data_IF_030123699596
#
_entry.id   IF_030123699596
#
_cell.length_a   1.000
_cell.length_b   1.000
_cell.length_c   1.000
_cell.angle_alpha   90.00
_cell.angle_beta   90.00
_cell.angle_gamma   90.00
#
_symmetry.space_group_name_H-M   'P 1'
#
loop_
_entity.id
_entity.type
_entity.pdbx_description
1 polymer ?
#
# COMPACT_ATOMS: atom_id res chain seq x y z
N UNK A 1 31.28 -22.61 -17.88
CA UNK A 1 30.56 -23.00 -16.38
C UNK A 1 30.89 -21.83 -15.69
N UNK A 2 31.85 -20.62 -16.00
CA UNK A 2 31.70 -19.31 -14.99
C UNK A 2 31.06 -18.16 -15.46
N UNK A 3 30.32 -18.26 -16.74
CA UNK A 3 28.86 -17.30 -17.30
C UNK A 3 27.31 -17.78 -16.87
N UNK A 4 27.45 -18.78 -15.71
CA UNK A 4 25.99 -18.87 -15.54
C UNK A 4 25.88 -18.81 -14.01
N UNK A 5 26.98 -19.09 -13.12
CA UNK A 5 27.43 -18.76 -12.07
C UNK A 5 27.09 -17.07 -11.49
N UNK A 6 27.30 -16.33 -12.72
CA UNK A 6 27.25 -14.85 -12.79
C UNK A 6 25.95 -14.41 -12.71
N UNK A 7 25.06 -15.24 -13.58
CA UNK A 7 23.35 -15.04 -14.41
C UNK A 7 22.62 -15.26 -13.08
N UNK A 8 22.76 -16.28 -12.19
CA UNK A 8 22.48 -16.80 -11.08
C UNK A 8 22.20 -16.05 -9.74
N UNK A 9 23.90 -15.34 -9.49
CA UNK A 9 23.98 -13.96 -8.41
C UNK A 9 23.32 -13.01 -8.83
N UNK A 10 22.62 -12.43 -10.33
CA UNK A 10 22.23 -10.82 -10.17
C UNK A 10 20.36 -11.84 -9.90
N UNK A 11 20.41 -12.95 -10.63
CA UNK A 11 18.71 -13.01 -10.21
C UNK A 11 18.14 -13.13 -8.33
N UNK A 12 19.36 -13.77 -7.90
CA UNK A 12 19.43 -13.70 -6.54
C UNK A 12 19.71 -11.97 -5.68
N UNK A 13 20.43 -11.34 -6.42
CA UNK A 13 20.42 -9.58 -5.91
C UNK A 13 19.18 -9.01 -6.27
N UNK A 14 18.39 -9.31 -7.52
CA UNK A 14 16.95 -8.68 -7.14
C UNK A 14 16.16 -9.49 -6.40
N UNK A 15 16.29 -9.23 -4.99
CA UNK A 15 15.78 -9.65 -4.15
C UNK A 15 13.66 -9.03 -4.15
N UNK A 16 13.04 -9.96 -4.34
CA UNK A 16 12.07 -9.31 -4.07
C UNK A 16 11.19 -8.66 -2.99
N UNK A 17 11.86 -7.47 -2.91
CA UNK A 17 11.47 -6.57 -1.88
C UNK A 17 10.15 -6.06 -1.16
N UNK A 18 9.54 -7.08 -1.03
CA UNK A 18 8.46 -7.05 0.00
C UNK A 18 8.24 -5.86 0.69
N UNK A 19 8.44 -4.80 0.58
CA UNK A 19 8.24 -4.00 1.63
C UNK A 19 6.75 -4.15 2.10
N UNK A 20 6.76 -4.32 3.60
CA UNK A 20 5.30 -4.17 4.53
C UNK A 20 5.48 -3.49 5.78
N UNK A 21 3.91 -2.69 6.07
CA UNK A 21 3.96 -2.28 6.81
C UNK A 21 2.85 -2.40 7.91
N UNK A 22 2.17 -2.47 9.07
CA UNK A 22 0.97 -2.73 10.12
C UNK A 22 0.91 -1.77 11.03
N UNK A 23 0.10 -1.48 11.47
CA UNK A 23 -0.73 -0.53 11.98
C UNK A 23 -1.89 -0.58 13.14
N UNK A 24 -1.80 -1.03 14.00
CA UNK A 24 -3.21 -0.95 15.02
C UNK A 24 -4.16 0.04 14.49
N UNK A 25 -5.75 0.02 14.30
CA UNK A 25 -6.60 1.16 14.22
C UNK A 25 -7.90 1.38 14.98
N UNK A 26 -8.34 2.28 15.80
CA UNK A 26 -9.37 1.59 16.43
C UNK A 26 -10.24 3.39 15.98
N UNK A 27 -11.34 2.74 15.43
CA UNK A 27 -12.39 3.86 14.73
C UNK A 27 -13.09 4.26 15.65
N UNK A 28 -14.19 5.46 15.30
CA UNK A 28 -15.18 6.20 16.29
C UNK A 28 -15.74 5.91 16.88
N UNK A 29 -16.59 4.80 15.89
CA UNK A 29 -17.34 3.99 16.73
C UNK A 29 -16.84 2.64 17.37
N UNK A 30 -15.32 2.50 17.73
CA UNK A 30 -14.87 1.43 18.82
C UNK A 30 -14.44 0.36 18.02
N UNK A 31 -15.20 0.24 16.55
CA UNK A 31 -14.17 -0.79 16.09
C UNK A 31 -12.66 -1.39 15.68
N UNK A 32 -12.36 -1.82 16.10
CA UNK A 32 -10.79 -2.25 16.14
C UNK A 32 -10.25 -2.94 15.35
N UNK A 33 -9.23 -2.50 14.19
CA UNK A 33 -8.96 -3.79 12.94
C UNK A 33 -7.47 -3.34 12.99
N UNK A 34 -6.60 -4.41 12.42
CA UNK A 34 -4.97 -4.22 11.87
C UNK A 34 -5.07 -4.13 10.56
N UNK A 35 -4.51 -2.37 10.42
CA UNK A 35 -4.16 -2.13 8.62
C UNK A 35 -2.81 -2.59 8.62
N UNK A 36 -2.67 -3.15 7.90
CA UNK A 36 -1.57 -3.87 6.33
C UNK A 36 -1.40 -3.25 5.77
N UNK A 37 -0.13 -3.47 5.31
CA UNK A 37 0.13 -3.09 3.48
C UNK A 37 1.61 -4.05 3.28
N UNK A 38 1.41 -4.49 1.75
CA UNK A 38 3.08 -4.67 1.59
C UNK A 38 3.16 -4.68 -0.20
N UNK A 39 4.51 -4.38 -0.79
CA UNK A 39 3.74 -4.40 -1.92
C UNK A 39 4.88 -5.39 -2.58
N UNK A 40 4.66 -6.35 -3.15
CA UNK A 40 5.25 -7.60 -3.88
C UNK A 40 5.10 -7.26 -5.64
N UNK A 41 6.66 -7.38 -5.87
CA UNK A 41 6.53 -6.75 -6.97
C UNK A 41 6.70 -5.91 -7.67
N UNK A 42 6.89 -4.83 -6.54
CA UNK A 42 5.94 -3.34 -6.89
C UNK A 42 4.49 -2.98 -6.90
N UNK A 43 3.55 -3.93 -6.76
CA UNK A 43 1.85 -3.64 -6.52
C UNK A 43 1.81 -3.69 -4.91
N UNK A 44 0.97 -2.49 -4.86
CA UNK A 44 0.57 -2.07 -3.69
C UNK A 44 -0.65 -2.96 -2.71
N UNK A 45 -0.46 -3.15 -2.09
CA UNK A 45 -1.96 -4.12 -1.34
C UNK A 45 -1.98 -3.25 -0.24
N UNK A 46 -3.25 -3.24 0.57
CA UNK A 46 -3.98 -2.84 1.62
C UNK A 46 -4.76 -3.99 2.12
N UNK A 47 -4.53 -4.56 3.49
CA UNK A 47 -5.63 -5.13 4.11
C UNK A 47 -5.86 -4.89 5.35
N UNK A 48 -7.46 -5.09 5.52
CA UNK A 48 -8.25 -4.55 6.91
C UNK A 48 -8.19 -5.97 7.85
N UNK A 49 -7.55 -6.25 8.98
CA UNK A 49 -7.67 -8.03 9.40
C UNK A 49 -7.85 -8.67 8.61
N UNK A 50 -5.96 -8.87 7.70
CA UNK A 50 -5.77 -9.93 6.70
C UNK A 50 -6.95 -9.60 5.35
N UNK A 51 -8.06 -9.26 5.32
CA UNK A 51 -9.22 -9.09 3.64
C UNK A 51 -8.59 -7.84 2.93
N UNK A 52 -8.38 -7.79 2.11
CA UNK A 52 -7.43 -6.89 0.80
C UNK A 52 -8.69 -5.82 0.82
N UNK A 53 -8.51 -5.01 0.86
CA UNK A 53 -9.17 -3.62 0.52
C UNK A 53 -8.38 -3.20 -0.34
N UNK A 54 -7.38 -2.81 -0.32
CA UNK A 54 -7.01 -2.08 -1.89
C UNK A 54 -6.07 -3.27 -2.31
N UNK A 55 -6.05 -3.63 -3.57
CA UNK A 55 -5.01 -3.78 -4.77
C UNK A 55 -4.86 -3.15 -5.48
N UNK A 56 -3.20 -3.17 -6.32
CA UNK A 56 -3.29 -2.11 -7.20
C UNK A 56 -3.28 -2.52 -8.25
N UNK A 57 -2.98 -4.12 -8.06
CA UNK A 57 -3.20 -4.53 -9.79
C UNK A 57 -4.95 -4.77 -10.40
N UNK A 58 -5.94 -4.50 -9.39
CA UNK A 58 -6.82 -4.50 -9.84
C UNK A 58 -7.13 -2.96 -9.88
N UNK A 59 -7.84 -2.45 -11.26
CA UNK A 59 -8.43 -0.96 -11.83
C UNK A 59 -9.06 -0.38 -11.00
N UNK A 60 -8.52 -0.06 -9.58
CA UNK A 60 -8.87 0.67 -8.52
C UNK A 60 -7.83 2.18 -8.30
N UNK A 61 -7.38 2.31 -9.44
CA UNK A 61 -5.92 3.66 -9.29
C UNK A 61 -6.65 4.61 -10.12
N UNK A 62 -7.50 5.59 -9.16
CA UNK A 62 -7.43 7.11 -9.88
C UNK A 62 -5.89 7.67 -9.59
N UNK A 63 -5.20 7.41 -11.07
CA UNK A 63 -4.19 8.42 -11.22
C UNK A 63 -4.03 10.19 -11.74
N UNK A 64 -5.23 10.49 -12.13
CA UNK A 64 -5.91 11.30 -11.95
C UNK A 64 -5.84 12.65 -11.51
N UNK A 65 -6.10 12.42 -9.94
CA UNK A 65 -6.85 13.03 -9.35
C UNK A 65 -5.52 13.33 -8.47
N UNK A 66 -4.59 12.04 -8.27
CA UNK A 66 -2.99 12.38 -7.33
C UNK A 66 -2.05 13.64 -8.27
N UNK A 67 -2.28 13.25 -9.58
CA UNK A 67 -1.72 14.28 -10.82
C UNK A 67 -1.99 15.47 -10.36
N UNK A 68 -3.65 15.57 -10.75
CA UNK A 68 -4.38 17.04 -10.65
C UNK A 68 -4.33 17.74 -9.34
N UNK A 69 -3.82 17.07 -8.27
CA UNK A 69 -4.26 18.11 -7.40
C UNK A 69 -2.99 17.82 -5.92
N UNK A 70 -2.21 16.86 -6.17
CA UNK A 70 -1.11 17.02 -5.13
C UNK A 70 0.69 16.76 -5.68
N UNK A 71 1.00 17.72 -5.33
CA UNK A 71 2.72 17.84 -4.60
C UNK A 71 3.27 16.82 -4.34
N UNK A 72 2.82 16.01 -3.25
CA UNK A 72 3.11 15.36 -2.20
C UNK A 72 2.72 13.25 -2.58
N UNK A 73 1.81 13.09 -3.08
CA UNK A 73 1.09 11.55 -3.34
C UNK A 73 1.40 11.65 -4.60
N UNK A 74 1.34 10.20 -5.00
CA UNK A 74 2.16 9.89 -6.24
C UNK A 74 1.02 9.19 -6.84
N UNK A 75 -0.25 8.23 -5.82
CA UNK A 75 -0.74 7.56 -6.19
C UNK A 75 -2.03 7.68 -4.84
N UNK A 76 -3.21 7.91 -5.32
CA UNK A 76 -4.61 7.94 -4.58
C UNK A 76 -5.99 6.77 -5.08
N UNK A 77 -5.79 5.98 -4.02
CA UNK A 77 -6.64 4.40 -4.04
C UNK A 77 -7.84 5.14 -2.94
N UNK A 78 -8.97 4.39 -3.38
CA UNK A 78 -10.37 4.46 -2.83
C UNK A 78 -11.16 2.74 -2.73
N UNK A 79 -11.58 2.11 -2.17
CA UNK A 79 -12.56 1.41 -1.96
C UNK A 79 -13.54 1.52 -0.93
N UNK A 80 -13.98 0.21 -0.56
CA UNK A 80 -14.91 0.29 0.25
C UNK A 80 -14.64 -0.54 1.58
N UNK A 81 -14.76 -0.87 2.69
CA UNK A 81 -14.56 -1.71 3.74
C UNK A 81 -15.75 -1.79 4.66
N UNK A 82 -16.45 -2.88 5.14
CA UNK A 82 -17.54 -3.11 5.65
C UNK A 82 -19.04 -1.91 5.46
N UNK A 83 -18.92 -1.22 4.11
CA UNK A 83 -20.14 -0.15 4.39
C UNK A 83 -18.80 1.51 4.27
N UNK A 84 -17.91 1.49 5.42
CA UNK A 84 -16.90 2.65 4.87
C UNK A 84 -16.17 2.85 4.02
N UNK A 85 -16.07 4.27 3.36
CA UNK A 85 -15.00 4.95 2.59
C UNK A 85 -13.85 4.40 2.93
N UNK A 86 -12.32 4.12 2.01
CA UNK A 86 -11.10 3.61 2.54
C UNK A 86 -10.65 4.38 1.39
N UNK A 87 -9.48 5.49 1.75
CA UNK A 87 -8.85 6.03 1.07
C UNK A 87 -7.66 6.01 1.58
N UNK A 88 -5.90 5.59 0.21
CA UNK A 88 -5.01 5.73 0.36
C UNK A 88 -4.39 6.57 -0.26
N UNK A 89 -3.85 7.16 0.54
CA UNK A 89 -2.36 8.29 -0.41
C UNK A 89 -1.38 8.16 -0.20
N UNK A 90 -0.29 7.66 -1.16
CA UNK A 90 1.03 7.02 -1.30
C UNK A 90 1.80 7.72 -2.12
N UNK A 91 3.31 7.98 -1.69
CA UNK A 91 4.41 8.98 -1.71
C UNK A 91 5.21 7.33 -1.87
N UNK A 92 5.17 6.38 -3.01
CA UNK A 92 5.78 5.85 -3.71
C UNK A 92 7.73 5.71 -3.19
N UNK A 93 8.20 7.20 -3.71
CA UNK A 93 9.32 7.90 -3.58
C UNK A 93 9.82 7.53 -2.11
N UNK A 94 9.40 7.99 -0.87
CA UNK A 94 8.82 7.75 0.45
C UNK A 94 8.38 6.83 0.97
N UNK A 95 7.91 5.61 -0.18
CA UNK A 95 7.37 4.32 0.38
C UNK A 95 6.09 4.70 1.59
N UNK A 96 5.91 5.69 1.69
CA UNK A 96 4.78 6.11 2.61
C UNK A 96 3.28 5.78 2.09
N UNK A 97 2.50 5.34 2.94
CA UNK A 97 0.67 5.72 2.41
C UNK A 97 0.23 5.84 3.89
N UNK A 98 -0.87 7.26 3.71
CA UNK A 98 -1.61 7.87 4.48
C UNK A 98 -2.94 7.10 4.66
N UNK A 99 -3.73 6.27 5.41
CA UNK A 99 -4.96 5.73 5.32
C UNK A 99 -5.79 6.38 5.68
N UNK A 100 -6.97 6.56 5.00
CA UNK A 100 -7.84 6.85 5.86
C UNK A 100 -9.46 6.26 5.91
N UNK A 101 -10.35 6.45 6.56
CA UNK A 101 -11.40 5.45 6.66
C UNK A 101 -12.62 6.21 7.07
N UNK A 102 -14.23 6.73 6.53
CA UNK A 102 -14.60 7.90 6.23
C UNK A 102 -14.15 9.22 6.74
N UNK A 103 -13.37 9.42 5.88
CA UNK A 103 -12.27 10.51 6.10
C UNK A 103 -11.87 10.84 7.38
N UNK A 104 -11.46 9.93 8.64
CA UNK A 104 -10.84 9.83 10.20
C UNK A 104 -9.22 9.36 9.38
N UNK A 105 -8.44 10.20 9.74
CA UNK A 105 -7.14 9.49 9.58
C UNK A 105 -6.97 7.93 10.32
N UNK A 106 -6.33 6.89 9.93
CA UNK A 106 -6.39 6.18 10.57
C UNK A 106 -4.89 5.33 10.78
N UNK A 107 -3.58 5.50 9.70
CA UNK A 107 -2.84 5.23 9.97
C UNK A 107 -1.67 5.77 8.98
N UNK A 108 -0.49 6.17 9.14
CA UNK A 108 0.84 6.24 8.34
C UNK A 108 1.33 4.83 8.52
N UNK A 109 1.42 3.78 6.97
CA UNK A 109 2.02 3.28 6.67
C UNK A 109 3.25 3.66 5.92
N UNK A 110 4.76 3.41 6.91
CA UNK A 110 5.66 3.81 6.03
C UNK A 110 6.14 1.95 5.83
N UNK A 111 6.55 1.87 4.78
CA UNK A 111 6.74 0.59 4.13
C UNK A 111 8.02 0.13 4.29
N UNK A 112 8.07 -0.62 4.74
CA UNK A 112 10.32 -1.00 4.95
C UNK A 112 10.36 -2.71 4.91
#
# INVERSE_FOLDING_TARGET
MRNITLLLGAILLSGCTNFTAKQPYRSADGEQFLISADMPNGALKIRFNEIIVIDDNILNQDKSLSGAFSHKYTNVYTSTYKGKKVMARCNFPDKECDIFVDNDYAANLLLR
#
